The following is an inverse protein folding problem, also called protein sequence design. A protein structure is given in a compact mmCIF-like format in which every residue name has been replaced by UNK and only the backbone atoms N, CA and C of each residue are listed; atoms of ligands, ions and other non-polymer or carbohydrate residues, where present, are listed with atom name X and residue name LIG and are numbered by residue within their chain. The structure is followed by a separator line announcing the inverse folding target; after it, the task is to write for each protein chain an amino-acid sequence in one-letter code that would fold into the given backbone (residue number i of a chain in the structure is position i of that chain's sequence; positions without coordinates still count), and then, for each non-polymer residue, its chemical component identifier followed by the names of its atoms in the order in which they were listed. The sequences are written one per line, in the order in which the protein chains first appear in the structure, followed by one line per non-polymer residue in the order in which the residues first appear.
data_IF_721923512769
#
_entry.id   IF_721923512769
#
_cell.length_a   1.000
_cell.length_b   1.000
_cell.length_c   1.000
_cell.angle_alpha   90.00
_cell.angle_beta   90.00
_cell.angle_gamma   90.00
#
_symmetry.space_group_name_H-M   'P 1'
#
loop_
_entity.id
_entity.type
_entity.pdbx_description
1 polymer ?
#
# COMPACT_ATOMS: atom_id res chain seq x y z
N UNK A 1 -54.91 13.44 51.49
CA UNK A 1 -54.64 12.31 51.22
C UNK A 1 -54.34 11.45 49.81
N UNK A 2 -55.13 11.60 48.33
CA UNK A 2 -54.77 11.49 47.17
C UNK A 2 -53.87 12.38 46.54
N UNK A 3 -53.83 13.34 46.80
CA UNK A 3 -52.49 14.11 46.29
C UNK A 3 -51.12 13.87 46.35
N UNK A 4 -50.71 13.07 47.61
CA UNK A 4 -49.69 12.93 47.85
C UNK A 4 -48.98 11.87 47.25
N UNK A 5 -49.81 10.76 47.35
CA UNK A 5 -49.94 9.47 46.48
C UNK A 5 -49.80 9.76 44.54
N UNK A 6 -50.66 10.99 44.19
CA UNK A 6 -50.31 11.27 43.23
C UNK A 6 -48.65 11.72 42.51
N UNK A 7 -48.31 12.51 43.59
CA UNK A 7 -46.74 13.14 43.50
C UNK A 7 -45.96 11.91 43.74
N UNK A 8 -46.33 10.61 44.64
CA UNK A 8 -45.21 9.57 44.72
C UNK A 8 -44.86 8.99 43.56
N UNK A 9 -45.97 8.80 42.69
CA UNK A 9 -46.13 7.99 41.41
C UNK A 9 -45.68 9.24 40.13
N UNK A 10 -45.83 10.67 40.68
CA UNK A 10 -45.08 11.28 39.56
C UNK A 10 -43.18 11.54 39.84
N UNK A 11 -42.99 11.01 40.94
CA UNK A 11 -42.03 11.17 41.41
C UNK A 11 -41.29 10.02 40.75
N UNK A 12 -41.98 8.80 40.75
CA UNK A 12 -41.07 7.55 40.43
C UNK A 12 -41.45 7.39 38.98
N UNK A 13 -42.09 8.38 38.33
CA UNK A 13 -41.91 8.22 36.54
C UNK A 13 -41.24 9.26 36.34
N UNK A 14 -40.80 10.55 37.04
CA UNK A 14 -39.15 11.07 37.22
C UNK A 14 -38.07 10.37 37.42
N UNK A 15 -38.08 8.79 37.49
CA UNK A 15 -36.59 7.86 37.25
C UNK A 15 -35.81 8.58 35.96
N UNK A 16 -34.59 8.63 36.04
CA UNK A 16 -34.05 8.82 34.56
C UNK A 16 -34.33 8.21 33.56
N UNK A 17 -35.05 9.04 32.89
CA UNK A 17 -35.84 8.76 31.66
C UNK A 17 -35.00 7.49 30.76
N UNK A 18 -35.94 6.23 30.04
CA UNK A 18 -35.08 5.60 29.38
C UNK A 18 -34.46 5.57 28.39
N UNK A 19 -35.07 7.14 28.12
CA UNK A 19 -34.59 7.61 26.54
C UNK A 19 -32.38 8.31 27.14
N UNK A 20 -32.80 8.37 28.35
CA UNK A 20 -31.11 8.96 28.68
C UNK A 20 -29.93 8.10 28.75
N UNK A 21 -30.28 6.67 29.06
CA UNK A 21 -29.93 5.16 28.91
C UNK A 21 -30.07 4.97 27.52
N UNK A 22 -30.84 4.94 26.87
CA UNK A 22 -31.08 4.90 24.89
C UNK A 22 -29.71 5.96 24.45
N UNK A 23 -29.88 6.99 24.90
CA UNK A 23 -28.69 8.22 24.58
C UNK A 23 -27.28 7.88 24.85
N UNK A 24 -26.91 7.29 26.15
CA UNK A 24 -25.76 7.10 26.62
C UNK A 24 -25.35 5.56 25.73
N UNK A 25 -26.50 4.88 25.92
CA UNK A 25 -26.11 3.64 25.29
C UNK A 25 -25.48 3.32 23.03
N UNK A 26 -26.17 4.34 22.90
CA UNK A 26 -25.93 4.58 21.20
C UNK A 26 -24.26 5.49 21.78
N UNK A 27 -24.48 6.48 21.72
CA UNK A 27 -22.79 7.35 22.17
C UNK A 27 -21.99 6.56 22.67
N UNK A 28 -22.29 5.39 23.76
CA UNK A 28 -21.08 4.69 24.18
C UNK A 28 -20.66 3.79 22.69
N UNK A 29 -21.81 3.24 21.99
CA UNK A 29 -21.43 2.54 21.05
C UNK A 29 -20.84 2.84 19.57
N UNK A 30 -21.00 4.15 19.53
CA UNK A 30 -20.54 5.13 18.26
C UNK A 30 -19.07 5.08 18.89
N UNK A 31 -18.85 5.53 20.42
CA UNK A 31 -17.70 5.60 20.80
C UNK A 31 -16.53 4.46 20.35
N UNK A 32 -16.89 3.42 20.86
CA UNK A 32 -16.29 2.08 20.39
C UNK A 32 -16.24 2.20 18.90
N UNK A 33 -16.93 1.79 18.05
CA UNK A 33 -17.12 1.94 16.45
C UNK A 33 -16.06 3.17 16.31
N UNK A 34 -15.85 4.28 16.38
CA UNK A 34 -15.07 5.09 16.63
C UNK A 34 -13.71 4.50 16.83
N UNK A 35 -13.34 3.84 18.35
CA UNK A 35 -11.98 3.66 18.87
C UNK A 35 -11.53 2.16 18.18
N UNK A 36 -12.31 1.62 17.34
CA UNK A 36 -11.99 0.31 16.41
C UNK A 36 -11.35 1.33 14.85
N UNK A 37 -12.02 1.89 14.72
CA UNK A 37 -11.37 2.51 13.28
C UNK A 37 -10.26 3.39 13.31
N UNK A 38 -10.05 4.29 14.47
CA UNK A 38 -8.80 4.54 14.70
C UNK A 38 -7.66 3.94 14.94
N UNK A 39 -8.31 2.47 15.23
CA UNK A 39 -7.22 1.20 15.33
C UNK A 39 -6.66 0.45 14.31
N UNK A 40 -7.59 0.73 13.09
CA UNK A 40 -7.25 0.31 11.97
C UNK A 40 -6.51 1.38 11.14
N UNK A 41 -7.13 2.21 11.25
CA UNK A 41 -6.12 3.69 10.95
C UNK A 41 -4.77 3.26 10.73
N UNK A 42 -4.40 3.39 12.31
CA UNK A 42 -2.79 3.40 12.70
C UNK A 42 -2.13 1.99 12.49
N UNK A 43 -3.04 1.35 12.21
CA UNK A 43 -2.14 -0.11 11.78
C UNK A 43 -1.87 0.30 10.53
N UNK A 44 -2.69 0.40 9.37
CA UNK A 44 -2.72 0.87 7.85
C UNK A 44 -1.66 1.76 7.91
N UNK A 45 -1.58 2.59 8.81
CA UNK A 45 -0.61 3.75 8.70
C UNK A 45 1.23 2.93 8.85
N UNK A 46 1.20 2.18 10.09
CA UNK A 46 2.23 1.29 10.02
C UNK A 46 2.52 0.36 9.10
N UNK A 47 1.72 -0.40 8.62
CA UNK A 47 2.12 -1.08 6.79
C UNK A 47 2.61 -0.20 6.51
N UNK A 48 2.00 0.69 5.37
CA UNK A 48 2.64 1.67 4.99
C UNK A 48 4.08 2.15 4.93
N UNK A 49 4.39 3.02 6.17
CA UNK A 49 5.75 3.06 6.77
C UNK A 49 6.34 2.09 6.57
N UNK A 50 6.11 0.63 7.28
CA UNK A 50 6.83 -0.44 6.92
C UNK A 50 7.13 -0.80 5.42
N UNK A 51 6.14 -0.72 4.68
CA UNK A 51 6.50 -0.63 2.83
C UNK A 51 6.71 0.33 1.82
N UNK A 52 7.27 1.09 2.64
CA UNK A 52 7.92 2.62 2.11
C UNK A 52 9.36 2.25 2.15
N UNK A 53 9.66 1.65 3.62
CA UNK A 53 11.13 1.27 3.73
C UNK A 53 11.77 0.35 2.92
N UNK A 54 10.68 -0.45 2.40
CA UNK A 54 10.06 -1.12 1.34
C UNK A 54 11.03 -0.96 -0.02
N UNK A 55 9.89 0.09 0.03
CA UNK A 55 10.48 1.00 -1.81
C UNK A 55 11.93 1.75 -1.60
N UNK A 56 12.16 1.89 -0.07
CA UNK A 56 13.66 2.77 -0.48
C UNK A 56 14.66 1.55 -0.41
N UNK A 57 14.35 0.54 -0.51
CA UNK A 57 15.54 -0.90 -0.66
C UNK A 57 14.94 -1.31 -2.11
N UNK A 58 13.91 -1.32 -2.34
CA UNK A 58 14.15 -1.35 -3.71
C UNK A 58 14.12 0.03 -4.72
N UNK A 59 14.17 1.07 -3.62
CA UNK A 59 14.74 2.40 -4.47
C UNK A 59 16.50 2.06 -5.25
N UNK A 60 16.80 0.82 -5.59
CA UNK A 60 17.51 0.53 -6.59
C UNK A 60 16.93 0.01 -7.76
N UNK A 61 16.63 1.28 -8.48
CA UNK A 61 16.95 1.09 -10.13
C UNK A 61 15.41 1.09 -10.50
N UNK A 62 14.81 2.34 -10.33
CA UNK A 62 14.23 2.54 -11.20
C UNK A 62 15.10 3.63 -12.35
N UNK A 63 16.49 3.01 -12.93
CA UNK A 63 16.99 3.31 -13.81
C UNK A 63 16.15 3.96 -14.89
N UNK A 64 16.46 5.71 -14.73
CA UNK A 64 15.70 5.80 -16.08
C UNK A 64 15.55 5.23 -17.63
N UNK A 65 14.72 5.05 -17.77
CA UNK A 65 13.93 4.10 -18.45
C UNK A 65 14.76 4.07 -19.94
N UNK A 66 15.73 4.54 -20.42
CA UNK A 66 16.51 5.22 -21.48
C UNK A 66 17.75 4.58 -21.08
N UNK A 67 18.32 4.29 -19.81
CA UNK A 67 19.80 4.37 -20.00
C UNK A 67 20.53 2.24 -19.93
N UNK A 68 21.27 2.20 -20.95
CA UNK A 68 21.57 0.83 -21.44
C UNK A 68 22.20 0.42 -20.44
N UNK A 69 21.96 -0.83 -19.85
CA UNK A 69 22.51 -1.41 -18.59
C UNK A 69 23.54 -2.46 -18.80
N UNK A 70 24.49 -2.17 -20.02
CA UNK A 70 25.46 -2.91 -20.37
C UNK A 70 26.66 -1.42 -19.87
N UNK A 71 26.36 -0.13 -20.62
CA UNK A 71 27.31 1.04 -21.33
C UNK A 71 27.27 2.08 -20.24
N UNK A 72 26.08 1.66 -19.62
CA UNK A 72 25.20 2.53 -18.71
C UNK A 72 25.32 4.00 -19.53
N UNK A 73 24.81 4.19 -21.00
CA UNK A 73 24.60 5.53 -21.88
C UNK A 73 22.96 5.46 -21.94
N UNK A 74 23.06 6.80 -21.25
CA UNK A 74 21.18 7.14 -22.36
C UNK A 74 21.42 6.78 -23.75
N UNK A 75 20.35 6.67 -24.46
CA UNK A 75 20.10 5.98 -25.69
C UNK A 75 18.81 6.97 -26.59
N UNK A 76 19.49 8.03 -27.35
CA UNK A 76 18.37 8.69 -27.83
C UNK A 76 18.02 7.98 -29.39
N UNK A 77 19.07 7.00 -29.63
CA UNK A 77 18.27 6.28 -30.92
C UNK A 77 18.44 4.64 -30.70
N UNK A 78 16.87 4.51 -30.77
CA UNK A 78 16.69 2.90 -30.76
C UNK A 78 16.95 1.84 -29.88
N UNK A 79 15.98 2.08 -29.34
CA UNK A 79 15.69 0.69 -27.97
C UNK A 79 15.34 -0.40 -28.98
N UNK A 80 16.26 -1.13 -28.50
CA UNK A 80 16.11 -2.62 -28.67
C UNK A 80 15.31 -3.35 -27.15
N UNK A 81 13.75 -3.21 -27.21
CA UNK A 81 13.45 -4.02 -25.92
C UNK A 81 13.77 -5.08 -26.33
N UNK A 82 14.23 -5.89 -25.95
CA UNK A 82 14.77 -7.99 -26.33
C UNK A 82 13.17 -8.24 -25.72
N UNK A 83 11.97 -8.82 -26.37
CA UNK A 83 10.56 -8.88 -26.43
C UNK A 83 10.79 -10.21 -26.97
N UNK A 84 11.64 -10.49 -26.91
CA UNK A 84 11.81 -12.39 -26.35
C UNK A 84 12.64 -12.73 -25.13
N UNK A 85 13.26 -12.14 -24.67
CA UNK A 85 13.11 -12.37 -22.77
C UNK A 85 12.06 -11.97 -22.20
N UNK A 86 11.81 -12.81 -21.10
CA UNK A 86 10.81 -12.77 -20.71
C UNK A 86 11.09 -11.91 -19.00
N UNK A 87 12.18 -11.05 -18.83
CA UNK A 87 12.96 -10.38 -18.51
C UNK A 87 12.83 -8.61 -18.91
N UNK A 88 12.32 -8.03 -18.27
CA UNK A 88 12.23 -6.60 -18.31
C UNK A 88 13.55 -5.60 -18.40
N UNK A 89 14.80 -6.50 -19.03
CA UNK A 89 15.87 -6.09 -19.38
C UNK A 89 16.38 -5.10 -20.86
N UNK A 90 16.79 -4.49 -20.30
CA UNK A 90 17.05 -2.88 -21.22
C UNK A 90 18.46 -2.87 -21.92
N UNK A 91 18.93 -2.66 -22.54
CA UNK A 91 20.24 -2.60 -23.42
C UNK A 91 20.30 -1.71 -24.76
N UNK A 92 21.25 -1.21 -25.45
CA UNK A 92 21.46 -0.74 -26.72
C UNK A 92 21.74 -2.00 -27.69
N UNK A 93 21.33 -1.93 -29.06
CA UNK A 93 21.44 -3.19 -29.66
C UNK A 93 22.60 -3.39 -30.03
N UNK A 94 23.71 -2.61 -29.86
CA UNK A 94 24.98 -3.01 -30.27
C UNK A 94 25.92 -3.34 -29.37
N UNK A 95 24.90 -3.11 -28.09
CA UNK A 95 25.90 -3.56 -26.64
C UNK A 95 25.27 -5.09 -26.65
N UNK A 96 24.36 -5.27 -27.35
CA UNK A 96 23.58 -6.71 -27.38
C UNK A 96 24.18 -7.54 -28.21
N UNK A 97 24.83 -7.19 -29.10
CA UNK A 97 25.53 -8.25 -30.61
C UNK A 97 26.95 -8.07 -29.56
N UNK A 98 27.49 -7.26 -29.58
CA UNK A 98 28.95 -7.24 -28.79
C UNK A 98 29.07 -8.40 -27.68
N UNK A 99 27.78 -8.11 -26.35
CA UNK A 99 27.43 -9.36 -25.60
C UNK A 99 27.50 -11.10 -26.04
N UNK A 100 26.73 -10.84 -27.20
CA UNK A 100 26.48 -12.65 -27.70
C UNK A 100 28.05 -12.62 -28.64
N UNK A 101 29.13 -11.91 -28.96
CA UNK A 101 30.43 -12.06 -29.71
C UNK A 101 31.34 -12.45 -28.46
N UNK A 102 31.14 -12.12 -27.69
CA UNK A 102 32.09 -12.45 -26.52
C UNK A 102 31.45 -13.78 -25.73
N UNK A 103 30.20 -13.67 -25.60
CA UNK A 103 29.38 -15.16 -24.77
C UNK A 103 29.49 -16.68 -25.58
N UNK A 104 29.24 -16.39 -26.73
CA UNK A 104 29.49 -17.64 -27.76
C UNK A 104 27.88 -17.82 -27.96
N UNK A 105 27.31 -17.32 -26.76
CA UNK A 105 25.39 -18.06 -27.17
C UNK A 105 24.81 -17.17 -26.90
N UNK A 106 23.21 -17.05 -27.30
CA UNK A 106 22.44 -16.01 -27.24
C UNK A 106 21.82 -15.88 -25.60
N UNK A 107 22.34 -15.88 -24.67
CA UNK A 107 22.15 -15.67 -22.83
C UNK A 107 22.04 -14.04 -22.91
N UNK A 108 20.70 -13.94 -22.25
CA UNK A 108 20.81 -11.96 -21.29
C UNK A 108 21.56 -12.26 -20.72
N UNK A 109 22.73 -10.89 -20.42
CA UNK A 109 23.45 -10.52 -19.77
C UNK A 109 22.94 -10.45 -18.42
N UNK A 110 21.68 -10.21 -18.13
CA UNK A 110 20.93 -10.14 -16.76
C UNK A 110 20.45 -11.61 -16.33
N UNK A 111 20.27 -11.68 -16.73
CA UNK A 111 18.74 -13.55 -15.65
C UNK A 111 19.72 -14.63 -16.70
N UNK A 112 20.81 -14.52 -17.43
CA UNK A 112 21.53 -15.57 -18.39
C UNK A 112 20.87 -16.69 -18.83
N UNK A 113 19.72 -16.44 -18.82
CA UNK A 113 18.51 -17.53 -20.09
C UNK A 113 19.08 -17.12 -21.03
N UNK A 114 19.23 -18.46 -21.79
CA UNK A 114 19.65 -18.67 -23.21
C UNK A 114 17.93 -18.21 -23.65
N UNK A 115 17.99 -18.04 -25.29
CA UNK A 115 16.81 -17.75 -26.24
C UNK A 115 16.92 -19.40 -26.45
#
# INVERSE_FOLDING_TARGET
MLECKLRELDNELKKPNLETHIREWLTTSKNLKVARLKNVEREIKKLNDELRGFEILRGFEKHEKNECNICLVEDERSTFKCKYLKCDYYCHYDCWVKWFDICGFMQCPHCRRYY
#
